data_IF_194558623617
#
_entry.id   IF_194558623617
#
_cell.length_a   1.000
_cell.length_b   1.000
_cell.length_c   1.000
_cell.angle_alpha   90.00
_cell.angle_beta   90.00
_cell.angle_gamma   90.00
#
_symmetry.space_group_name_H-M   'P 1'
#
loop_
_entity.id
_entity.type
_entity.pdbx_description
1 polymer ?
#
# COMPACT_ATOMS: atom_id res chain seq x y z
N UNK A 1 23.09 -61.00 17.35
CA UNK A 1 22.57 -60.75 15.53
C UNK A 1 22.04 -59.60 15.47
N UNK A 2 22.83 -58.85 14.45
CA UNK A 2 22.97 -57.47 14.57
C UNK A 2 21.85 -56.58 14.37
N UNK A 3 21.96 -55.36 14.83
CA UNK A 3 21.49 -54.13 14.92
C UNK A 3 21.06 -53.90 12.67
N UNK A 4 20.48 -52.59 12.68
CA UNK A 4 20.94 -51.30 11.81
C UNK A 4 19.64 -50.49 11.44
N UNK A 5 19.39 -49.55 12.06
CA UNK A 5 18.46 -48.55 11.70
C UNK A 5 19.29 -47.52 10.64
N UNK A 6 19.19 -46.45 10.38
CA UNK A 6 19.21 -45.97 9.04
C UNK A 6 20.13 -45.09 8.24
N UNK A 7 20.19 -45.22 7.22
CA UNK A 7 21.14 -44.51 5.96
C UNK A 7 21.16 -43.39 6.62
N UNK A 8 22.57 -43.09 6.70
CA UNK A 8 23.59 -41.81 6.47
C UNK A 8 23.58 -41.95 4.42
N UNK A 9 23.99 -40.65 3.87
CA UNK A 9 25.41 -40.10 3.86
C UNK A 9 25.42 -38.37 4.16
N UNK A 10 26.13 -37.30 4.47
CA UNK A 10 27.33 -37.91 4.44
C UNK A 10 28.19 -37.18 2.88
N UNK A 11 28.65 -35.91 2.73
CA UNK A 11 29.13 -34.75 2.31
C UNK A 11 29.01 -34.65 1.02
N UNK A 12 29.19 -33.75 -0.02
CA UNK A 12 29.96 -32.82 -0.66
C UNK A 12 29.80 -31.34 -1.13
N UNK A 13 31.03 -30.94 -0.36
CA UNK A 13 31.00 -29.36 -1.16
C UNK A 13 32.28 -29.45 -2.35
N UNK A 14 31.10 -28.84 -3.08
CA UNK A 14 31.70 -28.81 -4.67
C UNK A 14 31.80 -27.25 -5.12
N UNK A 15 32.89 -26.30 -4.60
CA UNK A 15 32.91 -24.96 -5.33
C UNK A 15 33.06 -25.16 -6.97
N UNK A 16 32.49 -24.06 -7.37
CA UNK A 16 33.14 -23.54 -8.68
C UNK A 16 32.25 -22.10 -9.20
N UNK A 17 33.63 -21.83 -9.33
CA UNK A 17 33.44 -19.52 -9.40
C UNK A 17 33.28 -19.73 -11.17
N UNK A 18 32.77 -18.53 -11.48
CA UNK A 18 32.66 -18.34 -13.09
C UNK A 18 32.46 -16.34 -12.31
N UNK A 19 33.68 -15.61 -12.64
CA UNK A 19 33.94 -14.45 -12.78
C UNK A 19 32.99 -13.70 -13.68
N UNK A 20 32.50 -12.71 -13.02
CA UNK A 20 31.75 -11.31 -13.74
C UNK A 20 32.26 -9.89 -13.84
N UNK A 21 33.53 -9.52 -14.39
CA UNK A 21 33.72 -8.29 -14.25
C UNK A 21 32.88 -7.50 -15.76
N UNK A 22 32.67 -6.58 -15.58
CA UNK A 22 32.53 -5.09 -16.38
C UNK A 22 31.51 -4.50 -15.80
N UNK A 23 32.24 -3.42 -15.33
CA UNK A 23 32.49 -2.05 -16.02
C UNK A 23 32.12 -0.94 -16.00
N UNK A 24 32.61 -0.30 -14.90
CA UNK A 24 31.64 1.54 -15.07
C UNK A 24 31.63 1.70 -16.74
N UNK A 25 30.56 2.66 -16.80
CA UNK A 25 29.86 2.99 -17.62
C UNK A 25 29.40 4.83 -17.16
N UNK A 26 30.32 5.72 -16.92
CA UNK A 26 29.81 6.77 -15.96
C UNK A 26 29.26 7.71 -17.76
N UNK A 27 28.05 8.01 -17.81
CA UNK A 27 27.69 9.11 -18.70
C UNK A 27 27.22 9.97 -17.24
N UNK A 28 27.26 11.15 -17.19
CA UNK A 28 27.35 12.35 -16.72
C UNK A 28 26.85 13.28 -18.06
N UNK A 29 25.43 13.39 -17.90
CA UNK A 29 25.30 14.84 -18.47
C UNK A 29 23.81 15.28 -18.05
N UNK A 30 23.45 16.74 -17.62
CA UNK A 30 22.48 17.24 -16.70
C UNK A 30 21.15 17.17 -17.67
N UNK A 31 20.56 16.73 -17.02
CA UNK A 31 18.75 17.84 -16.80
C UNK A 31 18.24 17.45 -15.63
N UNK A 32 18.80 18.58 -14.89
CA UNK A 32 17.72 18.70 -13.52
C UNK A 32 16.17 18.89 -13.73
N UNK A 33 15.36 17.76 -14.27
CA UNK A 33 14.28 17.92 -13.68
C UNK A 33 13.75 16.83 -13.17
N UNK A 34 13.26 17.31 -11.72
CA UNK A 34 12.60 16.74 -10.71
C UNK A 34 11.65 16.00 -10.74
N UNK A 35 11.75 13.94 -11.48
CA UNK A 35 10.93 13.50 -11.51
C UNK A 35 10.75 12.60 -10.46
N UNK A 36 9.55 13.03 -9.38
CA UNK A 36 8.72 12.62 -8.66
C UNK A 36 8.18 11.42 -9.55
N UNK A 37 8.56 9.87 -8.81
CA UNK A 37 7.67 8.45 -9.46
C UNK A 37 6.45 8.73 -10.30
N UNK A 38 6.34 8.61 -11.75
CA UNK A 38 5.22 9.21 -12.20
C UNK A 38 4.11 7.90 -11.84
N UNK A 39 2.94 8.99 -11.42
CA UNK A 39 1.80 7.80 -10.31
C UNK A 39 1.26 7.53 -12.45
N UNK A 40 1.46 5.96 -12.19
CA UNK A 40 0.62 5.34 -13.33
C UNK A 40 -0.82 4.65 -13.01
N UNK A 41 -1.73 4.73 -13.76
CA UNK A 41 -2.95 3.91 -13.61
C UNK A 41 -3.01 2.37 -13.50
N UNK A 42 -3.20 1.54 -12.51
CA UNK A 42 -2.99 0.54 -13.04
C UNK A 42 -4.12 -0.31 -13.91
N UNK A 43 -5.42 0.40 -14.09
CA UNK A 43 -6.40 -0.42 -15.47
C UNK A 43 -6.04 -0.26 -16.43
N UNK A 44 -5.43 1.06 -17.06
CA UNK A 44 -5.17 1.83 -18.00
C UNK A 44 -3.86 1.83 -18.39
N UNK A 45 -2.76 2.21 -17.62
CA UNK A 45 -1.18 2.08 -17.70
C UNK A 45 -0.88 3.17 -17.89
N UNK A 46 -1.59 4.54 -18.32
CA UNK A 46 -1.72 5.99 -18.30
C UNK A 46 -1.02 6.30 -17.36
N UNK A 47 -0.37 7.30 -17.63
CA UNK A 47 0.32 8.74 -16.74
C UNK A 47 -0.41 9.36 -15.97
N UNK A 48 -0.25 10.15 -15.34
CA UNK A 48 -1.05 11.14 -14.34
C UNK A 48 -0.60 12.29 -15.44
N UNK A 49 -1.81 12.58 -16.36
CA UNK A 49 -1.71 13.75 -16.87
C UNK A 49 -2.38 14.81 -16.16
N UNK A 50 -1.71 16.34 -16.36
CA UNK A 50 -2.45 17.90 -15.55
C UNK A 50 -3.89 17.53 -15.37
N UNK A 51 -4.65 17.33 -16.73
CA UNK A 51 -6.06 17.37 -17.16
C UNK A 51 -6.75 15.98 -16.56
N UNK A 52 -6.06 15.21 -15.79
CA UNK A 52 -6.66 13.97 -15.12
C UNK A 52 -5.78 13.43 -14.01
N UNK A 53 -5.81 14.19 -13.00
CA UNK A 53 -5.04 13.71 -11.80
C UNK A 53 -5.45 12.44 -11.18
N UNK A 54 -4.58 11.54 -10.85
CA UNK A 54 -4.51 10.06 -10.43
C UNK A 54 -5.35 9.68 -8.89
N UNK A 55 -6.28 9.32 -8.89
CA UNK A 55 -7.26 9.19 -7.78
C UNK A 55 -6.55 7.97 -6.74
N UNK A 56 -5.81 8.15 -5.70
CA UNK A 56 -5.70 6.82 -5.03
C UNK A 56 -6.98 6.12 -4.35
N UNK A 57 -7.15 4.31 -4.37
CA UNK A 57 -8.32 3.88 -3.80
C UNK A 57 -8.30 3.86 -2.57
N UNK A 58 -9.92 4.87 -2.31
CA UNK A 58 -10.01 5.31 -0.95
C UNK A 58 -10.33 4.76 0.12
N UNK A 59 -10.10 2.88 -0.12
CA UNK A 59 -9.94 2.02 1.13
C UNK A 59 -8.82 1.75 1.34
N UNK A 60 -7.70 1.32 0.22
CA UNK A 60 -6.19 1.10 1.12
C UNK A 60 -5.15 1.93 0.68
N UNK A 61 -5.46 3.05 -0.51
CA UNK A 61 -4.79 3.84 -1.00
C UNK A 61 -3.03 3.38 -1.54
N UNK A 62 -3.34 2.36 -2.06
CA UNK A 62 -2.07 1.63 -2.35
C UNK A 62 -1.85 1.19 -3.63
N UNK A 63 -3.14 1.44 -4.53
CA UNK A 63 -3.63 1.77 -5.96
C UNK A 63 -3.59 2.94 -6.37
N UNK A 64 -4.07 3.64 -7.47
CA UNK A 64 -4.04 4.82 -8.17
C UNK A 64 -4.83 4.27 -9.61
N UNK A 65 -6.16 5.66 -9.88
CA UNK A 65 -6.70 5.50 -10.84
C UNK A 65 -7.48 6.51 -11.30
N UNK A 66 -7.73 7.30 -12.89
CA UNK A 66 -6.99 7.83 -13.56
C UNK A 66 -9.18 8.06 -13.68
N UNK A 67 -9.64 6.83 -13.45
CA UNK A 67 -11.51 7.27 -13.17
C UNK A 67 -12.09 6.19 -12.08
N UNK A 68 -13.39 6.54 -12.24
CA UNK A 68 -13.79 5.17 -11.46
C UNK A 68 -14.39 4.63 -12.15
N UNK A 69 -14.70 4.59 -13.85
CA UNK A 69 -14.27 3.49 -14.47
C UNK A 69 -13.24 2.52 -14.48
N UNK A 70 -11.98 2.89 -14.40
CA UNK A 70 -10.71 2.11 -14.17
C UNK A 70 -10.51 1.57 -13.34
N UNK A 71 -11.16 1.94 -12.01
CA UNK A 71 -11.39 1.15 -10.78
C UNK A 71 -12.40 -0.06 -10.82
N UNK A 72 -13.33 0.30 -11.18
CA UNK A 72 -14.71 -0.21 -11.13
C UNK A 72 -14.37 -1.59 -11.95
N UNK A 73 -13.27 -1.40 -13.26
CA UNK A 73 -12.96 -2.55 -13.98
C UNK A 73 -11.75 -3.73 -13.19
N UNK A 74 -10.97 -2.96 -12.62
CA UNK A 74 -10.11 -3.59 -11.88
C UNK A 74 -10.32 -4.57 -10.38
N UNK A 75 -11.75 -3.64 -10.09
CA UNK A 75 -12.32 -4.38 -8.48
C UNK A 75 -12.25 -5.61 -7.91
N UNK A 76 -12.51 -6.43 -9.49
CA UNK A 76 -12.89 -7.74 -9.43
C UNK A 76 -11.18 -8.52 -8.77
N UNK A 77 -10.15 -8.24 -9.35
CA UNK A 77 -8.97 -7.96 -9.29
C UNK A 77 -8.35 -8.04 -7.82
N UNK A 78 -8.47 -6.48 -8.02
CA UNK A 78 -8.02 -5.40 -6.84
C UNK A 78 -8.52 -6.01 -5.17
N UNK A 79 -9.88 -6.69 -5.33
CA UNK A 79 -10.63 -6.33 -4.18
C UNK A 79 -9.88 -7.25 -2.95
N UNK A 80 -9.14 -8.77 -3.37
CA UNK A 80 -8.49 -9.39 -2.19
C UNK A 80 -7.27 -8.58 -1.88
N UNK A 81 -6.73 -8.02 -2.77
CA UNK A 81 -5.79 -7.07 -2.04
C UNK A 81 -5.99 -6.01 -1.56
N UNK A 82 -7.15 -5.54 -1.98
CA UNK A 82 -7.80 -4.09 -1.56
C UNK A 82 -7.70 -3.56 -0.03
N UNK A 83 -8.26 -5.33 0.16
CA UNK A 83 -8.92 -6.11 2.18
C UNK A 83 -7.78 -6.21 2.96
N UNK A 84 -6.42 -6.81 2.07
CA UNK A 84 -5.40 -6.56 2.79
C UNK A 84 -4.32 -5.25 3.09
N UNK A 85 -4.47 -4.66 2.01
CA UNK A 85 -4.22 -3.17 2.29
C UNK A 85 -4.76 -2.24 2.61
N UNK A 86 -5.88 -2.17 2.47
CA UNK A 86 -6.84 -1.53 3.64
C UNK A 86 -6.67 -1.65 5.24
N UNK A 87 -6.35 -3.05 5.14
CA UNK A 87 -5.87 -3.33 7.03
C UNK A 87 -4.42 -2.48 7.11
N UNK A 88 -3.77 -2.79 6.34
CA UNK A 88 -2.22 -2.46 6.31
C UNK A 88 -2.48 -0.41 6.82
N UNK A 89 -3.13 0.02 6.02
CA UNK A 89 -3.45 1.40 6.02
C UNK A 89 -4.00 1.51 7.17
N UNK A 90 -4.88 0.98 7.53
CA UNK A 90 -5.60 1.28 8.68
C UNK A 90 -4.59 1.00 10.25
N UNK A 91 -3.82 0.26 10.08
CA UNK A 91 -2.54 -0.48 10.76
C UNK A 91 -1.79 1.12 10.99
N UNK A 92 -1.07 1.34 9.80
CA UNK A 92 -0.21 2.61 10.09
C UNK A 92 -0.54 4.18 9.85
N UNK A 93 -2.14 4.23 9.45
CA UNK A 93 -2.51 5.10 9.69
C UNK A 93 -2.76 5.79 11.21
N UNK A 94 -1.44 6.18 11.90
CA UNK A 94 -1.47 6.45 12.98
C UNK A 94 -2.59 7.55 13.53
N UNK A 95 -3.97 6.96 13.89
CA UNK A 95 -4.95 8.04 14.52
C UNK A 95 -4.45 9.02 15.13
N UNK A 96 -3.75 10.44 14.79
CA UNK A 96 -4.01 11.21 15.47
C UNK A 96 -5.18 11.26 15.90
N UNK A 97 -6.12 11.21 17.18
CA UNK A 97 -7.30 11.65 17.74
C UNK A 97 -7.05 12.85 18.05
N UNK A 98 -7.75 13.56 17.26
CA UNK A 98 -8.07 14.79 17.67
C UNK A 98 -8.83 14.01 18.86
N UNK A 99 -8.07 13.60 19.77
CA UNK A 99 -9.50 14.32 20.88
C UNK A 99 -9.94 15.57 20.70
N UNK A 100 -11.29 15.09 20.69
CA UNK A 100 -12.19 16.65 20.67
C UNK A 100 -11.49 17.33 21.70
N UNK A 101 -11.05 18.27 21.41
CA UNK A 101 -10.55 19.25 22.39
C UNK A 101 -11.63 20.72 22.62
N UNK A 102 -13.36 19.79 23.15
CA UNK A 102 -13.92 20.16 23.53
C UNK A 102 -13.96 20.47 24.72
N UNK A 103 -13.01 21.69 25.27
CA UNK A 103 -12.84 22.71 26.42
C UNK A 103 -14.23 22.09 27.21
N UNK A 104 -14.08 21.86 28.20
CA UNK A 104 -15.41 21.41 29.55
C UNK A 104 -16.10 22.88 29.24
N UNK A 105 -17.71 23.02 28.37
CA UNK A 105 -18.27 23.75 28.94
C UNK A 105 -19.14 23.48 29.72
N UNK A 106 -18.52 23.99 31.28
CA UNK A 106 -19.22 24.41 32.38
C UNK A 106 -20.94 24.77 31.96
N UNK A 107 -21.41 23.93 31.80
CA UNK A 107 -23.44 24.66 32.01
C UNK A 107 -23.72 23.34 31.01
N UNK A 108 -23.90 22.36 30.40
CA UNK A 108 -24.64 21.50 29.71
C UNK A 108 -24.67 20.19 30.52
N UNK A 109 -25.70 19.87 31.35
CA UNK A 109 -26.08 18.96 32.23
C UNK A 109 -27.78 18.97 31.50
N UNK A 110 -27.44 18.50 30.03
CA UNK A 110 -28.61 18.63 29.57
C UNK A 110 -28.98 17.16 28.68
N UNK A 111 -29.52 16.28 29.53
CA UNK A 111 -29.53 15.03 28.59
C UNK A 111 -30.21 15.00 27.76
N UNK A 112 -29.91 13.58 26.44
CA UNK A 112 -30.91 13.08 25.82
C UNK A 112 -32.23 13.38 25.54
N UNK A 113 -32.99 14.47 25.62
CA UNK A 113 -34.57 14.26 26.25
C UNK A 113 -35.73 14.79 25.14
N UNK A 114 -35.46 14.87 24.11
CA UNK A 114 -36.56 14.67 23.01
C UNK A 114 -36.83 14.40 21.62
N UNK A 115 -37.28 12.99 21.62
CA UNK A 115 -37.99 12.50 20.90
C UNK A 115 -39.51 11.68 21.56
N UNK A 116 -40.16 13.14 21.82
CA UNK A 116 -41.60 13.19 21.99
C UNK A 116 -42.52 13.54 20.70
N UNK A 117 -43.16 12.61 20.85
CA UNK A 117 -44.28 12.29 19.34
C UNK A 117 -44.90 13.28 19.03
N UNK A 118 -45.12 13.62 17.72
CA UNK A 118 -46.01 14.53 17.11
C UNK A 118 -47.25 14.51 17.29
N UNK A 119 -48.32 15.41 18.07
CA UNK A 119 -49.76 15.68 18.30
C UNK A 119 -50.62 14.70 17.48
#
# INVERSE_FOLDING_TARGET
MAELDPRTPATEAAESSSRGSQAADSIAEASSSSQSPAKICTACSKPSSEDKPLKPCTKCQSVQYCSRDCQKADFKKHKKECAKAAQIYAKNADIKMATPSRAPKDGFRGGLQKWQFDT
#
